data_IF_518144505902
#
_entry.id   IF_518144505902
#
_cell.length_a   1.000
_cell.length_b   1.000
_cell.length_c   1.000
_cell.angle_alpha   90.00
_cell.angle_beta   90.00
_cell.angle_gamma   90.00
#
_symmetry.space_group_name_H-M   'P 1'
#
loop_
_entity.id
_entity.type
_entity.pdbx_description
1 polymer ?
#
# COMPACT_ATOMS: atom_id res chain seq x y z
N UNK A 1 7.56 -57.38 23.04
CA UNK A 1 7.23 -56.76 24.66
C UNK A 1 6.94 -55.20 24.59
N UNK A 2 8.22 -54.63 24.04
CA UNK A 2 8.15 -53.54 24.53
C UNK A 2 7.18 -52.08 23.45
N UNK A 3 6.99 -52.57 22.77
CA UNK A 3 5.68 -51.49 21.26
C UNK A 3 4.55 -51.62 21.82
N UNK A 4 4.13 -52.77 22.57
CA UNK A 4 3.20 -53.39 23.17
C UNK A 4 2.17 -52.15 24.35
N UNK A 5 3.08 -52.24 25.25
CA UNK A 5 3.57 -51.46 26.41
C UNK A 5 3.16 -49.97 26.49
N UNK A 6 4.10 -49.45 25.25
CA UNK A 6 4.61 -48.53 25.10
C UNK A 6 2.88 -47.51 24.23
N UNK A 7 2.14 -48.65 23.13
CA UNK A 7 0.76 -48.50 23.13
C UNK A 7 0.29 -48.02 24.04
N UNK A 8 -0.41 -49.19 25.60
CA UNK A 8 -1.21 -49.20 26.01
C UNK A 8 -0.68 -47.83 27.31
N UNK A 9 0.74 -47.37 27.14
CA UNK A 9 1.30 -45.78 28.23
C UNK A 9 0.41 -44.90 27.26
N UNK A 10 1.20 -44.98 26.03
CA UNK A 10 0.04 -43.65 25.41
C UNK A 10 -1.50 -44.11 25.51
N UNK A 11 -2.46 -45.25 25.51
CA UNK A 11 -3.98 -45.03 25.48
C UNK A 11 -3.95 -44.58 26.85
N UNK A 12 -3.43 -44.91 28.16
CA UNK A 12 -3.46 -44.28 29.51
C UNK A 12 -3.75 -42.97 29.49
N UNK A 13 -2.46 -42.44 28.87
CA UNK A 13 -2.20 -41.36 29.14
C UNK A 13 -3.11 -39.92 28.37
N UNK A 14 -3.10 -40.29 27.27
CA UNK A 14 -4.63 -39.93 26.23
C UNK A 14 -5.62 -39.58 26.81
N UNK A 15 -6.39 -40.99 27.12
CA UNK A 15 -7.56 -40.96 28.33
C UNK A 15 -7.20 -39.93 29.39
N UNK A 16 -6.39 -39.51 30.01
CA UNK A 16 -6.39 -38.62 31.16
C UNK A 16 -6.06 -37.31 30.86
N UNK A 17 -4.94 -37.16 29.72
CA UNK A 17 -4.90 -35.60 29.21
C UNK A 17 -6.68 -35.19 28.76
N UNK A 18 -6.99 -35.79 27.89
CA UNK A 18 -8.50 -35.24 27.56
C UNK A 18 -9.37 -35.11 28.77
N UNK A 19 -9.41 -35.18 29.90
CA UNK A 19 -10.20 -34.74 30.79
C UNK A 19 -9.68 -33.67 31.17
N UNK A 20 -8.14 -33.39 31.42
CA UNK A 20 -8.37 -31.74 31.81
C UNK A 20 -8.14 -30.60 30.45
N UNK A 21 -9.33 -29.95 30.87
CA UNK A 21 -9.57 -28.67 29.91
C UNK A 21 -8.52 -28.06 29.19
N UNK A 22 -7.50 -27.61 30.25
CA UNK A 22 -6.65 -26.72 30.10
C UNK A 22 -5.51 -27.58 28.87
N UNK A 23 -5.47 -29.08 28.92
CA UNK A 23 -4.14 -29.61 28.36
C UNK A 23 -5.38 -29.52 26.60
N UNK A 24 -6.31 -29.95 26.77
CA UNK A 24 -7.11 -29.90 25.37
C UNK A 24 -6.99 -28.35 24.60
N UNK A 25 -7.32 -27.11 25.36
CA UNK A 25 -7.20 -25.91 24.92
C UNK A 25 -5.40 -26.00 24.36
N UNK A 26 -4.49 -26.23 24.94
CA UNK A 26 -3.62 -26.02 24.23
C UNK A 26 -2.59 -27.14 23.68
N UNK A 27 -4.00 -28.15 23.30
CA UNK A 27 -3.28 -29.33 22.08
C UNK A 27 -4.12 -28.94 20.75
N UNK A 28 -5.46 -27.91 21.28
CA UNK A 28 -6.13 -27.51 19.87
C UNK A 28 -4.75 -26.42 19.61
N UNK A 29 -4.67 -25.55 20.54
CA UNK A 29 -3.31 -24.13 20.15
C UNK A 29 -1.99 -25.14 19.41
N UNK A 30 -1.64 -25.90 19.60
CA UNK A 30 -0.46 -26.97 19.00
C UNK A 30 -1.00 -27.64 17.52
N UNK A 31 -1.96 -27.68 17.37
CA UNK A 31 -2.46 -28.44 15.90
C UNK A 31 -2.60 -27.43 15.11
N UNK A 32 -3.22 -26.09 15.64
CA UNK A 32 -3.13 -24.50 14.93
C UNK A 32 -2.03 -23.95 14.33
N UNK A 33 -1.08 -23.93 15.48
CA UNK A 33 0.41 -23.78 15.04
C UNK A 33 0.64 -24.61 13.99
N UNK A 34 0.82 -25.77 14.33
CA UNK A 34 1.18 -27.11 13.48
C UNK A 34 0.65 -26.71 12.02
N UNK A 35 -0.86 -26.24 11.93
CA UNK A 35 -1.09 -26.02 10.54
C UNK A 35 -0.99 -25.28 10.43
N UNK A 36 -1.03 -23.94 10.52
CA UNK A 36 -0.34 -22.62 10.20
C UNK A 36 0.93 -22.77 9.56
N UNK A 37 2.26 -23.76 10.22
CA UNK A 37 3.16 -23.73 9.60
C UNK A 37 3.66 -24.68 8.48
N UNK A 38 2.32 -25.14 8.02
CA UNK A 38 2.38 -25.84 6.94
C UNK A 38 2.07 -25.74 5.79
N UNK A 39 0.70 -25.14 6.25
CA UNK A 39 -0.16 -24.25 4.96
C UNK A 39 1.52 -23.32 4.15
N UNK A 40 1.93 -22.41 4.31
CA UNK A 40 2.46 -21.20 3.67
C UNK A 40 3.76 -22.62 2.54
N UNK A 41 3.61 -23.83 2.62
CA UNK A 41 4.21 -24.86 1.48
C UNK A 41 3.39 -24.94 0.52
N UNK A 42 1.82 -24.83 0.46
CA UNK A 42 1.05 -25.50 -0.46
C UNK A 42 0.49 -24.46 -0.70
N UNK A 43 0.48 -22.77 -0.39
CA UNK A 43 -0.17 -22.03 -1.07
C UNK A 43 0.81 -20.84 -1.34
N UNK A 44 2.14 -20.67 -1.26
CA UNK A 44 2.94 -19.81 -1.71
C UNK A 44 3.99 -20.75 -2.43
N UNK A 45 4.32 -19.58 -3.58
CA UNK A 45 5.64 -19.84 -4.69
C UNK A 45 6.41 -19.99 -3.59
N UNK A 46 7.33 -20.78 -4.41
CA UNK A 46 9.01 -21.14 -3.82
C UNK A 46 9.68 -20.46 -3.82
N UNK A 47 9.79 -18.90 -4.48
CA UNK A 47 10.63 -17.72 -4.67
C UNK A 47 9.85 -16.76 -3.26
N UNK A 48 8.23 -16.38 -2.93
CA UNK A 48 8.17 -16.17 -2.02
C UNK A 48 8.17 -16.38 -0.16
N UNK A 49 8.19 -17.95 -0.63
CA UNK A 49 8.82 -18.82 0.31
C UNK A 49 10.14 -18.68 1.06
N UNK A 50 11.43 -18.51 0.20
CA UNK A 50 12.64 -18.33 0.51
C UNK A 50 12.94 -16.94 0.62
N UNK A 51 12.38 -16.66 0.00
CA UNK A 51 12.79 -14.42 0.24
C UNK A 51 11.42 -13.79 1.03
N UNK A 52 11.04 -14.49 1.73
CA UNK A 52 9.80 -13.79 2.54
C UNK A 52 10.20 -12.92 3.50
N UNK A 53 11.36 -12.98 3.97
CA UNK A 53 12.53 -11.78 4.83
C UNK A 53 12.95 -10.76 4.04
N UNK A 54 12.97 -11.28 2.67
CA UNK A 54 13.75 -10.05 1.98
C UNK A 54 12.47 -9.67 0.78
N UNK A 55 11.32 -9.48 1.00
CA UNK A 55 9.84 -8.86 0.50
C UNK A 55 10.19 -7.81 0.38
N UNK A 56 10.25 -6.82 -0.33
CA UNK A 56 10.41 -5.20 -0.20
C UNK A 56 9.33 -4.40 0.46
N UNK A 57 7.80 -5.57 -0.06
CA UNK A 57 6.31 -5.15 0.85
C UNK A 57 6.45 -4.53 2.42
N UNK A 58 7.79 -5.30 3.05
CA UNK A 58 7.90 -4.76 4.36
C UNK A 58 8.23 -3.30 4.74
N UNK A 59 9.29 -3.32 3.39
CA UNK A 59 10.40 -2.21 3.55
C UNK A 59 9.51 -1.11 3.48
N UNK A 60 8.61 -1.18 1.97
CA UNK A 60 7.47 -0.42 1.65
C UNK A 60 6.13 -0.06 2.01
N UNK A 61 5.76 -0.94 3.33
CA UNK A 61 4.50 -1.01 4.34
C UNK A 61 4.99 0.34 5.04
N UNK A 62 4.33 1.47 5.10
CA UNK A 62 4.60 2.14 6.48
C UNK A 62 4.65 1.74 7.58
N UNK A 63 5.86 1.95 8.38
CA UNK A 63 5.69 1.45 10.31
C UNK A 63 4.41 1.62 10.65
N UNK A 64 3.69 2.49 10.55
CA UNK A 64 2.43 3.24 11.24
C UNK A 64 0.89 2.74 10.45
N UNK A 65 1.04 1.78 8.68
CA UNK A 65 0.04 1.61 8.32
C UNK A 65 -0.42 0.02 9.07
N UNK A 66 -1.92 -0.21 9.65
CA UNK A 66 -2.42 -0.97 9.98
C UNK A 66 -2.52 -2.30 8.55
N UNK A 67 -2.38 -3.43 8.97
CA UNK A 67 -2.56 -4.71 7.81
C UNK A 67 -3.75 -4.65 7.82
N UNK A 68 -4.10 -4.95 6.07
CA UNK A 68 -5.43 -5.09 5.39
C UNK A 68 -6.55 -5.65 6.33
N UNK A 69 -6.46 -6.69 7.06
CA UNK A 69 -6.84 -7.74 7.96
C UNK A 69 -7.67 -6.72 8.95
N UNK A 70 -7.25 -5.82 9.85
CA UNK A 70 -7.09 -5.26 10.77
C UNK A 70 -9.51 -4.33 10.25
N UNK A 71 -9.33 -4.27 8.80
CA UNK A 71 -10.61 -3.95 8.00
C UNK A 71 -11.48 -4.80 8.82
N UNK A 72 -11.18 -6.01 8.96
CA UNK A 72 -12.54 -7.36 9.35
C UNK A 72 -12.82 -6.83 10.66
N UNK A 73 -12.05 -6.10 11.68
CA UNK A 73 -12.03 -6.37 13.27
C UNK A 73 -12.53 -4.73 13.75
N UNK A 74 -12.65 -3.70 12.75
CA UNK A 74 -12.98 -2.28 12.71
C UNK A 74 -14.21 -1.99 12.42
N UNK A 75 -14.99 -1.26 12.92
CA UNK A 75 -16.38 -0.60 12.88
C UNK A 75 -15.82 0.71 11.49
N UNK A 76 -15.07 1.20 11.46
CA UNK A 76 -14.56 2.24 10.54
C UNK A 76 -13.43 1.86 9.85
N UNK A 77 -13.23 1.52 8.52
CA UNK A 77 -12.53 0.90 7.41
C UNK A 77 -11.57 2.08 7.47
N UNK A 78 -10.09 1.76 7.79
CA UNK A 78 -8.81 1.95 6.73
C UNK A 78 -8.63 1.65 5.71
N UNK A 79 -8.29 2.83 4.98
CA UNK A 79 -7.91 2.60 3.62
C UNK A 79 -6.80 1.99 3.19
N UNK A 80 -7.69 0.52 2.23
CA UNK A 80 -6.53 -0.77 2.41
C UNK A 80 -5.07 -0.57 0.95
N UNK A 81 -4.08 -1.33 1.31
CA UNK A 81 -2.51 -0.45 0.37
C UNK A 81 -3.43 -0.42 -1.49
N UNK A 82 -3.54 0.23 -1.96
CA UNK A 82 -3.83 0.55 -3.51
C UNK A 82 -2.93 0.95 -4.48
N UNK A 83 -3.12 0.13 -5.29
CA UNK A 83 -1.68 0.29 -6.68
C UNK A 83 -2.22 1.20 -7.97
N UNK A 84 -1.97 2.93 -8.01
CA UNK A 84 -2.75 3.77 -8.76
C UNK A 84 -1.54 3.83 -10.06
N UNK A 85 -2.29 3.36 -11.05
CA UNK A 85 -1.23 3.97 -12.62
C UNK A 85 -2.34 5.18 -12.93
N UNK A 86 -1.03 5.74 -13.56
CA UNK A 86 -1.40 7.44 -14.10
C UNK A 86 -2.17 7.15 -15.07
N UNK A 87 -3.54 8.01 -15.19
CA UNK A 87 -4.77 8.20 -16.21
C UNK A 87 -4.00 8.99 -16.94
N UNK A 88 -3.53 9.71 -17.38
CA UNK A 88 -2.56 10.60 -18.17
C UNK A 88 -1.04 11.06 -17.21
N UNK A 89 0.31 10.83 -18.68
CA UNK A 89 1.32 11.13 -18.37
C UNK A 89 2.14 11.96 -19.26
N UNK A 90 2.69 12.83 -19.27
CA UNK A 90 2.75 13.73 -20.59
C UNK A 90 4.24 14.56 -19.78
N UNK A 91 4.98 15.32 -20.79
CA UNK A 91 5.70 16.41 -20.62
C UNK A 91 5.15 17.45 -20.01
N UNK A 92 5.94 18.37 -19.09
CA UNK A 92 5.98 19.30 -18.23
C UNK A 92 5.73 20.83 -19.05
N UNK A 93 6.27 21.22 -20.32
CA UNK A 93 6.08 21.95 -20.86
C UNK A 93 4.61 21.77 -21.74
N UNK A 94 3.77 20.50 -21.85
CA UNK A 94 2.87 20.16 -22.90
C UNK A 94 1.85 20.60 -21.38
N UNK A 95 1.87 20.08 -20.22
CA UNK A 95 1.02 20.26 -19.40
C UNK A 95 0.77 21.86 -18.76
N UNK A 96 2.09 22.53 -18.74
CA UNK A 96 1.72 24.21 -18.80
C UNK A 96 1.06 24.56 -19.75
N UNK A 97 1.31 24.43 -21.67
CA UNK A 97 0.85 24.98 -22.47
C UNK A 97 -0.68 24.66 -22.71
N UNK A 98 -1.35 23.56 -21.72
CA UNK A 98 -2.11 23.09 -21.86
C UNK A 98 -3.16 23.85 -20.93
N UNK A 99 -2.83 24.32 -19.35
CA UNK A 99 -3.47 24.99 -18.69
C UNK A 99 -3.53 26.78 -19.32
N UNK A 100 -2.34 27.47 -19.66
CA UNK A 100 -2.66 28.44 -20.38
C UNK A 100 -3.09 28.75 -21.73
N UNK A 101 -3.86 28.16 -22.29
CA UNK A 101 -4.24 27.90 -23.23
C UNK A 101 -3.54 27.98 -24.49
N UNK A 102 -1.80 27.78 -24.46
CA UNK A 102 -0.93 28.43 -25.25
C UNK A 102 -0.45 27.48 -26.49
N UNK A 103 -0.68 28.22 -27.61
CA UNK A 103 -0.77 27.87 -29.62
C UNK A 103 0.32 27.52 -29.69
N UNK A 104 1.77 27.64 -29.05
CA UNK A 104 2.77 26.64 -29.52
C UNK A 104 3.85 26.44 -28.40
N UNK A 105 3.18 25.23 -28.03
CA UNK A 105 3.90 24.53 -26.83
C UNK A 105 5.20 24.25 -26.94
N UNK A 106 6.08 24.17 -27.73
CA UNK A 106 7.43 23.66 -27.99
C UNK A 106 8.24 24.52 -27.49
N UNK A 107 8.03 26.18 -27.45
CA UNK A 107 8.59 27.60 -26.83
C UNK A 107 8.81 26.89 -25.57
N UNK A 108 8.03 26.38 -25.07
CA UNK A 108 7.91 26.07 -23.19
C UNK A 108 8.68 25.03 -22.92
N UNK A 109 9.63 24.24 -23.96
CA UNK A 109 10.20 23.33 -24.04
C UNK A 109 11.74 23.72 -23.19
N UNK A 110 12.28 24.97 -23.10
CA UNK A 110 13.32 25.12 -22.91
C UNK A 110 13.40 25.70 -21.45
N UNK A 111 11.97 26.13 -21.08
CA UNK A 111 11.74 26.29 -19.78
C UNK A 111 11.06 25.72 -18.30
N UNK A 112 10.53 24.64 -19.47
CA UNK A 112 9.88 23.53 -18.25
C UNK A 112 10.44 22.03 -19.03
N UNK A 113 11.18 21.51 -17.70
CA UNK A 113 11.51 20.08 -18.08
C UNK A 113 11.36 19.61 -16.88
N UNK A 114 10.54 18.01 -17.36
CA UNK A 114 10.15 17.77 -16.91
C UNK A 114 8.83 16.73 -17.16
N UNK A 115 8.19 15.80 -16.45
CA UNK A 115 6.81 14.89 -16.49
C UNK A 115 6.00 15.02 -15.70
N UNK A 116 4.73 15.06 -16.16
CA UNK A 116 3.62 14.91 -15.09
C UNK A 116 2.59 14.12 -15.16
N UNK A 117 2.81 13.31 -13.60
CA UNK A 117 1.74 12.39 -14.04
C UNK A 117 0.32 12.30 -12.92
N UNK A 118 -0.60 11.86 -13.95
CA UNK A 118 -2.14 12.32 -13.18
C UNK A 118 -2.69 10.86 -13.01
N UNK A 119 -3.40 11.25 -11.76
CA UNK A 119 -3.73 9.88 -11.02
C UNK A 119 -4.77 10.30 -10.28
N UNK A 120 -6.27 9.54 -10.79
CA UNK A 120 -6.88 9.94 -10.18
C UNK A 120 -7.48 8.90 -9.07
N UNK A 121 -7.90 9.56 -7.98
CA UNK A 121 -8.66 8.32 -7.18
C UNK A 121 -10.14 8.65 -6.46
N UNK A 122 -10.20 7.52 -6.06
CA UNK A 122 -11.93 7.72 -5.17
C UNK A 122 -11.55 6.84 -3.92
N UNK A 123 -11.78 7.76 -3.22
CA UNK A 123 -11.98 7.66 -1.39
C UNK A 123 -12.89 7.25 -0.91
N UNK A 124 -13.19 5.60 -0.88
CA UNK A 124 -14.43 5.12 -0.35
C UNK A 124 -14.76 5.04 0.75
N UNK A 125 -13.56 5.05 1.67
CA UNK A 125 -13.35 4.51 3.15
C UNK A 125 -13.79 5.83 4.28
N UNK A 126 -13.61 5.29 5.41
CA UNK A 126 -13.95 6.20 6.46
C UNK A 126 -12.61 7.21 7.42
N UNK A 127 -11.86 6.71 7.28
CA UNK A 127 -10.50 7.19 7.86
C UNK A 127 -9.24 7.29 6.59
N UNK A 128 -9.52 8.80 6.58
CA UNK A 128 -8.25 9.58 5.60
C UNK A 128 -7.19 8.99 6.22
N UNK A 129 -6.74 8.52 4.48
CA UNK A 129 -5.43 8.47 4.34
C UNK A 129 -4.04 9.87 5.21
N UNK A 130 -3.32 9.58 5.88
CA UNK A 130 -2.17 10.51 6.79
C UNK A 130 -1.23 11.22 5.78
N UNK A 131 -1.09 10.04 5.22
CA UNK A 131 0.49 10.39 4.49
C UNK A 131 0.33 9.85 3.19
N UNK A 132 0.63 10.17 1.78
CA UNK A 132 1.28 9.94 0.77
C UNK A 132 2.80 9.12 0.75
N UNK A 133 2.83 8.10 0.59
CA UNK A 133 4.28 8.05 0.38
C UNK A 133 4.52 7.33 -1.55
N UNK A 134 5.82 8.13 -2.26
CA UNK A 134 5.95 7.83 -3.23
C UNK A 134 7.25 6.87 -3.32
N UNK A 135 7.09 5.78 -4.49
CA UNK A 135 8.50 4.96 -4.29
C UNK A 135 9.02 5.57 -5.56
N UNK A 136 10.17 6.08 -5.99
CA UNK A 136 10.73 6.28 -7.02
C UNK A 136 11.75 4.97 -7.53
N UNK A 137 11.64 4.05 -8.45
CA UNK A 137 12.31 3.13 -9.04
C UNK A 137 13.83 3.60 -10.14
N UNK A 138 14.24 3.14 -9.82
CA UNK A 138 15.53 3.63 -11.25
C UNK A 138 16.29 4.93 -10.98
N UNK A 139 16.30 5.70 -10.17
CA UNK A 139 16.68 7.02 -10.33
C UNK A 139 18.06 7.36 -9.83
N UNK A 140 19.13 7.94 -10.64
CA UNK A 140 20.37 7.91 -10.16
C UNK A 140 20.81 8.95 -10.26
N UNK A 141 20.06 10.02 -10.25
CA UNK A 141 20.30 11.33 -9.77
C UNK A 141 19.45 12.04 -8.93
N UNK A 142 19.43 13.42 -8.25
CA UNK A 142 18.69 14.24 -7.50
C UNK A 142 17.60 14.61 -8.77
N UNK A 143 15.93 14.30 -8.60
CA UNK A 143 14.90 14.51 -8.20
C UNK A 143 14.46 15.32 -8.07
N UNK A 144 13.75 16.48 -8.68
CA UNK A 144 12.51 17.14 -7.88
C UNK A 144 11.18 17.11 -8.17
N UNK A 145 10.61 16.94 -7.31
CA UNK A 145 9.50 16.47 -7.43
C UNK A 145 8.30 17.20 -6.30
N UNK A 146 7.38 17.57 -6.78
CA UNK A 146 5.89 18.07 -6.75
C UNK A 146 4.84 17.32 -6.41
N UNK A 147 4.04 17.63 -5.56
CA UNK A 147 2.82 17.15 -5.50
C UNK A 147 2.03 18.32 -5.64
N UNK A 148 1.21 17.93 -6.75
CA UNK A 148 -0.19 18.57 -6.50
C UNK A 148 -1.78 17.95 -6.17
N UNK A 149 -2.41 18.27 -5.10
CA UNK A 149 -4.02 17.67 -4.97
C UNK A 149 -5.19 18.64 -5.16
N UNK A 150 -5.59 18.11 -6.38
CA UNK A 150 -6.89 18.46 -6.59
C UNK A 150 -8.20 17.41 -5.98
N UNK A 151 -9.14 18.85 -4.81
CA UNK A 151 -9.80 17.66 -4.34
C UNK A 151 -11.32 18.13 -4.82
N UNK A 152 -11.88 17.27 -5.45
CA UNK A 152 -13.56 17.48 -5.59
C UNK A 152 -14.75 18.06 -5.14
N UNK A 153 -15.53 18.97 -5.83
CA UNK A 153 -16.28 19.78 -5.16
C UNK A 153 -17.14 19.20 -3.91
N UNK A 154 -16.61 20.44 -2.96
CA UNK A 154 -17.54 19.59 -1.66
C UNK A 154 -18.34 20.81 -0.98
N UNK A 155 -19.39 20.23 -0.63
CA UNK A 155 -20.34 21.77 0.24
C UNK A 155 -19.82 21.87 1.39
N UNK A 156 -19.72 23.26 1.33
CA UNK A 156 -18.69 24.36 2.29
C UNK A 156 -17.00 24.31 1.85
N UNK A 157 -16.74 24.04 0.98
CA UNK A 157 -15.50 24.39 1.00
C UNK A 157 -15.27 25.13 -0.52
N UNK A 158 -14.48 26.31 -0.18
CA UNK A 158 -14.28 27.38 -1.49
C UNK A 158 -13.68 26.73 -2.95
N UNK A 159 -13.73 26.77 -3.73
CA UNK A 159 -13.14 26.44 -5.36
C UNK A 159 -11.67 26.65 -4.99
N UNK A 160 -11.32 27.55 -4.65
CA UNK A 160 -9.34 27.55 -4.35
C UNK A 160 -9.08 26.83 -3.31
N UNK A 161 -9.75 26.72 -2.59
CA UNK A 161 -8.94 25.53 -1.58
C UNK A 161 -9.24 24.08 -1.95
N UNK A 162 -9.38 23.96 -3.04
CA UNK A 162 -9.72 22.28 -3.30
C UNK A 162 -8.07 22.19 -4.04
N UNK A 163 -7.75 23.21 -4.43
CA UNK A 163 -6.18 22.69 -5.14
C UNK A 163 -5.07 22.96 -3.86
N UNK A 164 -4.38 21.94 -3.27
CA UNK A 164 -3.40 22.00 -2.53
C UNK A 164 -2.23 21.74 -3.38
N UNK A 165 -1.41 22.92 -3.83
CA UNK A 165 -0.04 23.20 -4.58
C UNK A 165 1.08 22.91 -3.51
N UNK A 166 2.01 22.03 -3.86
CA UNK A 166 3.24 22.34 -3.60
C UNK A 166 3.16 21.32 -2.49
N UNK A 167 2.43 20.66 -1.87
CA UNK A 167 2.26 20.09 -0.71
C UNK A 167 3.32 18.97 -0.18
N UNK A 168 4.21 19.23 0.37
CA UNK A 168 4.81 18.11 1.14
C UNK A 168 4.10 17.70 2.27
N UNK A 169 3.43 16.43 2.33
CA UNK A 169 2.52 15.99 3.71
C UNK A 169 2.46 16.73 4.75
N UNK A 170 1.57 16.95 4.80
CA UNK A 170 0.42 16.87 6.50
C UNK A 170 -0.83 17.63 6.51
N UNK A 171 -1.67 17.63 5.39
CA UNK A 171 -3.09 17.94 5.48
C UNK A 171 -3.84 16.56 4.52
N UNK A 172 -5.12 16.55 5.50
CA UNK A 172 -6.72 15.38 5.51
C UNK A 172 -6.54 15.55 3.57
N UNK A 173 -6.64 13.99 3.31
CA UNK A 173 -6.96 13.89 1.67
C UNK A 173 -8.55 14.20 1.83
N UNK A 174 -9.21 14.33 0.67
CA UNK A 174 -10.53 14.39 0.52
C UNK A 174 -10.88 13.09 0.24
N UNK A 175 -12.21 12.86 0.10
CA UNK A 175 -13.01 11.50 -0.48
C UNK A 175 -12.82 11.01 -2.08
N UNK A 176 -12.52 12.01 -3.01
CA UNK A 176 -12.64 11.97 -4.19
C UNK A 176 -10.95 13.23 -4.72
N UNK A 177 -10.63 12.62 -6.25
CA UNK A 177 -9.94 13.46 -6.76
C UNK A 177 -8.55 13.50 -7.38
N UNK A 178 -7.90 13.92 -7.95
CA UNK A 178 -6.63 14.11 -8.88
C UNK A 178 -5.45 14.79 -7.88
N UNK A 179 -4.48 13.27 -7.90
CA UNK A 179 -3.12 13.62 -7.81
C UNK A 179 -1.88 14.12 -8.96
N UNK A 180 -1.81 14.92 -8.84
CA UNK A 180 -0.39 15.39 -10.08
C UNK A 180 0.89 15.56 -9.56
N UNK A 181 1.74 14.67 -9.88
CA UNK A 181 3.31 14.46 -9.61
C UNK A 181 4.16 15.40 -10.68
N UNK A 182 4.38 15.93 -10.61
CA UNK A 182 5.45 16.68 -11.25
C UNK A 182 7.24 16.57 -10.96
N UNK A 183 7.71 15.83 -12.02
CA UNK A 183 8.55 15.71 -12.36
C UNK A 183 10.02 16.63 -12.95
N UNK A 184 11.08 16.96 -12.25
CA UNK A 184 12.32 17.56 -13.17
C UNK A 184 12.84 16.95 -12.93
N UNK A 185 13.35 16.20 -14.46
CA UNK A 185 13.84 15.33 -14.94
C UNK A 185 14.09 14.26 -16.15
N UNK A 186 14.38 13.42 -16.52
CA UNK A 186 14.38 12.05 -17.06
C UNK A 186 12.93 11.58 -16.97
N UNK A 187 12.48 11.17 -18.21
CA UNK A 187 11.42 10.15 -17.95
C UNK A 187 11.16 9.40 -17.09
N UNK A 188 10.45 9.15 -16.11
CA UNK A 188 10.85 8.04 -15.09
C UNK A 188 9.76 6.58 -16.06
N UNK A 189 10.62 5.82 -16.11
CA UNK A 189 9.74 4.51 -17.16
C UNK A 189 9.08 3.69 -16.18
N UNK A 190 8.90 3.77 -14.71
CA UNK A 190 7.59 3.56 -13.96
C UNK A 190 7.44 4.16 -12.40
N UNK A 191 6.14 4.38 -12.29
CA UNK A 191 6.11 4.73 -11.21
C UNK A 191 5.26 4.43 -10.11
N UNK A 192 5.27 3.36 -9.09
CA UNK A 192 4.23 2.69 -8.18
C UNK A 192 3.88 4.20 -7.03
N UNK A 193 2.58 4.16 -7.26
CA UNK A 193 2.47 5.12 -6.30
C UNK A 193 0.54 3.97 -5.86
#
# INVERSE_FOLDING_TARGET
MQLKRIKEKLKDFWTEYRRTKIGIAGLALLVLLIVMAIIPWFVLDIDTYRKWYLNPRWDLNPPLAPPEWVNEFVSKKYTPWRKLEPIESMPLYLYIAKQMNYSQPELLKQYFRGYVYVFEYSYVWDIPTKNIVLLLKGVNQSVKISIDIERPPQIGVAEQDRYLKDIISGVYTPKEGEIRLFFVGKEITSIEA
#
